data_IF_583779332655
#
_entry.id   IF_583779332655
#
_cell.length_a   1.000
_cell.length_b   1.000
_cell.length_c   1.000
_cell.angle_alpha   90.00
_cell.angle_beta   90.00
_cell.angle_gamma   90.00
#
_symmetry.space_group_name_H-M   'P 1'
#
loop_
_entity.id
_entity.type
_entity.pdbx_description
1 polymer ?
#
# COMPACT_ATOMS: atom_id res chain seq x y z
N UNK A 1 7.70 13.87 25.26
CA UNK A 1 7.49 12.23 25.31
C UNK A 1 5.45 12.37 26.18
N UNK A 2 6.06 13.72 26.61
CA UNK A 2 4.06 13.50 27.73
C UNK A 2 2.75 14.20 26.90
N UNK A 3 3.11 14.52 25.45
CA UNK A 3 1.78 14.45 24.34
C UNK A 3 1.80 13.30 23.71
N UNK A 4 2.50 12.25 23.68
CA UNK A 4 2.50 11.14 23.01
C UNK A 4 1.37 10.25 24.43
N UNK A 5 1.95 10.03 24.98
CA UNK A 5 1.42 9.65 26.52
C UNK A 5 -0.05 10.14 26.94
N UNK A 6 -0.01 11.17 26.59
CA UNK A 6 -1.60 12.27 26.81
C UNK A 6 -2.80 12.01 25.32
N UNK A 7 -2.24 11.51 24.23
CA UNK A 7 -2.75 11.27 23.19
C UNK A 7 -3.49 9.78 23.50
N UNK A 8 -2.08 8.94 24.03
CA UNK A 8 -2.80 7.40 24.06
C UNK A 8 -4.07 7.28 25.28
N UNK A 9 -3.97 8.11 26.11
CA UNK A 9 -4.75 8.10 27.21
C UNK A 9 -5.65 8.51 26.48
N UNK A 10 -5.88 9.51 25.88
CA UNK A 10 -7.12 10.35 25.40
C UNK A 10 -7.90 9.29 24.35
N UNK A 11 -7.12 8.57 23.82
CA UNK A 11 -7.85 7.06 22.71
C UNK A 11 -8.15 6.07 23.36
N UNK A 12 -7.37 5.78 24.55
CA UNK A 12 -8.34 4.16 25.38
C UNK A 12 -9.67 5.02 25.74
N UNK A 13 -9.59 5.93 26.34
CA UNK A 13 -10.76 6.71 27.01
C UNK A 13 -11.66 7.05 26.03
N UNK A 14 -11.70 7.23 25.33
CA UNK A 14 -12.55 7.37 24.11
C UNK A 14 -13.08 5.96 23.64
N UNK A 15 -11.77 4.83 23.42
CA UNK A 15 -12.06 3.59 22.77
C UNK A 15 -13.14 2.74 23.60
N UNK A 16 -12.76 3.25 24.94
CA UNK A 16 -13.28 2.24 26.33
C UNK A 16 -14.90 2.99 26.58
N UNK A 17 -14.81 4.64 26.13
CA UNK A 17 -16.38 5.05 26.07
C UNK A 17 -17.13 4.47 24.88
N UNK A 18 -16.61 4.42 23.66
CA UNK A 18 -17.53 3.82 22.64
C UNK A 18 -17.67 2.43 22.92
N UNK A 19 -17.01 1.43 23.50
CA UNK A 19 -17.09 -0.09 23.73
C UNK A 19 -18.64 0.20 24.60
N UNK A 20 -18.63 0.90 26.21
CA UNK A 20 -19.36 0.74 26.63
C UNK A 20 -20.84 1.00 26.28
N UNK A 21 -20.94 1.76 25.74
CA UNK A 21 -22.34 2.55 24.97
C UNK A 21 -22.74 1.52 23.69
N UNK A 22 -21.83 1.09 22.66
CA UNK A 22 -22.12 0.01 21.01
C UNK A 22 -21.60 -1.13 21.06
N UNK A 23 -21.37 -1.34 22.46
CA UNK A 23 -20.97 -2.82 22.48
C UNK A 23 -21.76 -3.60 23.94
N UNK A 24 -22.85 -2.90 24.82
CA UNK A 24 -23.37 -2.92 25.57
C UNK A 24 -22.49 -3.57 26.83
N UNK A 25 -20.80 -3.12 26.51
CA UNK A 25 -19.93 -3.60 27.99
C UNK A 25 -20.45 -2.98 29.16
N UNK A 26 -22.06 -1.71 29.35
CA UNK A 26 -22.04 -0.91 30.13
C UNK A 26 -23.33 -1.90 30.68
N UNK A 27 -24.43 -2.16 30.00
CA UNK A 27 -25.62 -2.63 30.12
C UNK A 27 -25.90 -4.07 29.25
N UNK A 28 -25.15 -5.35 29.18
CA UNK A 28 -25.51 -6.40 29.06
C UNK A 28 -26.79 -7.23 29.51
N UNK A 29 -27.23 -7.98 28.35
CA UNK A 29 -28.60 -9.09 28.26
C UNK A 29 -27.82 -10.15 28.75
N UNK A 30 -26.61 -10.35 28.77
CA UNK A 30 -25.54 -11.67 28.88
C UNK A 30 -25.40 -12.06 30.40
N UNK A 31 -26.12 -13.03 30.60
CA UNK A 31 -25.57 -13.86 32.77
C UNK A 31 -24.30 -14.83 32.67
N UNK A 32 -23.69 -14.62 33.35
CA UNK A 32 -22.49 -15.47 33.45
C UNK A 32 -21.51 -14.88 33.24
N UNK A 33 -20.53 -15.31 33.86
CA UNK A 33 -19.07 -14.82 33.80
C UNK A 33 -18.35 -15.00 32.57
N UNK A 34 -18.30 -16.38 32.32
CA UNK A 34 -17.80 -16.66 30.98
C UNK A 34 -18.59 -15.88 29.63
N UNK A 35 -19.38 -15.93 29.79
CA UNK A 35 -20.30 -15.39 28.32
C UNK A 35 -20.04 -13.72 28.33
N UNK A 36 -19.53 -13.33 29.58
CA UNK A 36 -18.99 -11.87 29.31
C UNK A 36 -17.96 -11.47 29.07
N UNK A 37 -16.77 -12.84 29.45
CA UNK A 37 -15.61 -12.55 29.38
C UNK A 37 -15.46 -12.82 27.38
N UNK A 38 -16.09 -13.92 27.10
CA UNK A 38 -16.02 -14.28 25.58
C UNK A 38 -16.59 -12.90 25.09
N UNK A 39 -17.33 -12.26 25.23
CA UNK A 39 -18.00 -11.11 24.64
C UNK A 39 -16.92 -10.13 24.66
N UNK A 40 -16.51 -9.98 25.75
CA UNK A 40 -15.26 -8.58 26.01
C UNK A 40 -14.46 -9.18 25.15
N UNK A 41 -13.64 -10.24 25.20
CA UNK A 41 -12.58 -10.61 24.42
C UNK A 41 -12.93 -10.79 23.00
N UNK A 42 -14.06 -11.04 22.46
CA UNK A 42 -13.76 -10.64 21.08
C UNK A 42 -14.33 -9.25 20.69
N UNK A 43 -14.45 -8.17 21.43
CA UNK A 43 -15.39 -7.24 20.98
C UNK A 43 -13.52 -6.40 21.03
N UNK A 44 -12.82 -7.00 21.90
CA UNK A 44 -11.40 -6.12 21.80
C UNK A 44 -10.37 -6.81 20.83
N UNK A 45 -10.61 -7.92 20.66
CA UNK A 45 -9.93 -8.74 19.55
C UNK A 45 -10.39 -7.46 18.48
N UNK A 46 -11.81 -7.57 18.07
CA UNK A 46 -12.30 -7.13 16.55
C UNK A 46 -11.84 -5.15 16.27
N UNK A 47 -11.57 -4.78 17.61
CA UNK A 47 -11.15 -3.43 17.49
C UNK A 47 -9.82 -3.40 17.62
N UNK A 48 -8.99 -4.52 18.06
CA UNK A 48 -7.67 -4.58 17.46
C UNK A 48 -7.36 -4.93 15.94
N UNK A 49 -7.99 -5.71 15.26
CA UNK A 49 -7.70 -6.07 13.93
C UNK A 49 -8.54 -4.77 13.36
N UNK A 50 -9.33 -4.04 13.33
CA UNK A 50 -9.55 -2.73 13.03
C UNK A 50 -8.68 -1.94 13.02
N UNK A 51 -7.87 -2.02 13.96
CA UNK A 51 -6.50 -0.90 14.47
C UNK A 51 -5.32 -1.78 13.03
N UNK A 52 -5.25 -2.53 13.17
CA UNK A 52 -4.30 -3.09 12.05
C UNK A 52 -5.04 -2.47 10.53
N UNK A 53 -5.87 -3.16 10.14
CA UNK A 53 -6.49 -2.71 8.79
C UNK A 53 -6.16 -1.58 8.42
N UNK A 54 -6.86 -0.47 9.54
CA UNK A 54 -5.98 0.54 9.05
C UNK A 54 -5.26 1.55 8.89
N UNK A 55 -4.08 0.69 9.73
CA UNK A 55 -2.46 0.78 9.29
C UNK A 55 -2.05 0.44 8.07
N UNK A 56 -2.60 -1.23 7.63
CA UNK A 56 -2.59 -1.98 6.25
C UNK A 56 -2.94 -1.23 5.24
N UNK A 57 -4.40 -0.55 5.30
CA UNK A 57 -4.53 0.34 3.90
C UNK A 57 -4.12 1.39 3.82
N UNK A 58 -3.31 1.89 4.74
CA UNK A 58 -2.05 3.50 4.81
C UNK A 58 -1.05 2.86 4.25
N UNK A 59 -0.56 1.89 4.43
CA UNK A 59 1.04 1.22 4.02
C UNK A 59 0.35 0.72 2.46
N UNK A 60 -0.20 0.18 2.07
CA UNK A 60 -1.02 -0.35 0.60
C UNK A 60 -1.58 1.10 -0.23
N UNK A 61 -1.79 1.98 0.87
CA UNK A 61 -2.25 3.35 -0.29
C UNK A 61 -0.43 3.89 -0.73
N UNK A 62 0.20 3.70 0.01
CA UNK A 62 1.93 4.60 0.06
C UNK A 62 2.43 3.80 -1.12
N UNK A 63 2.04 2.28 -1.43
CA UNK A 63 2.44 1.31 -2.26
C UNK A 63 2.04 1.72 -3.13
N UNK A 64 1.00 1.75 -3.69
CA UNK A 64 0.23 2.54 -4.87
C UNK A 64 0.46 3.49 -5.43
N UNK A 65 1.06 4.47 -4.68
CA UNK A 65 1.17 6.07 -4.86
C UNK A 65 2.71 5.58 -5.76
N UNK A 66 3.38 4.95 -4.93
CA UNK A 66 4.87 4.94 -5.55
C UNK A 66 4.92 3.98 -6.95
N UNK A 67 4.54 2.69 -6.96
CA UNK A 67 4.18 2.46 -7.77
C UNK A 67 3.33 2.88 -9.68
N UNK A 68 2.40 3.66 -8.96
CA UNK A 68 2.15 4.86 -10.24
C UNK A 68 2.87 5.59 -10.44
N UNK A 69 3.78 6.06 -9.82
CA UNK A 69 4.82 7.30 -10.26
C UNK A 69 5.66 6.26 -11.03
N UNK A 70 6.47 5.26 -10.47
CA UNK A 70 7.51 4.68 -10.96
C UNK A 70 7.12 3.90 -12.63
N UNK A 71 5.44 3.40 -12.51
CA UNK A 71 4.79 3.07 -14.07
C UNK A 71 5.65 3.51 -15.23
N UNK A 72 5.29 5.18 -15.08
CA UNK A 72 5.20 5.69 -16.24
C UNK A 72 7.33 6.01 -16.98
N UNK A 73 7.68 5.90 -15.64
CA UNK A 73 9.26 6.27 -16.09
C UNK A 73 9.83 4.98 -16.63
N UNK A 74 9.54 3.67 -16.15
CA UNK A 74 9.77 2.39 -16.53
C UNK A 74 9.08 2.46 -18.20
N UNK A 75 8.09 2.41 -18.39
CA UNK A 75 7.07 2.65 -20.21
C UNK A 75 7.84 3.33 -20.48
N UNK A 76 8.21 4.89 -20.73
CA UNK A 76 9.61 5.63 -20.96
C UNK A 76 10.44 4.69 -21.41
N UNK A 77 11.20 4.53 -20.82
CA UNK A 77 12.49 3.80 -20.65
C UNK A 77 12.52 2.58 -21.49
N UNK A 78 11.92 1.28 -21.34
CA UNK A 78 11.14 0.70 -22.62
C UNK A 78 11.25 0.81 -23.80
N UNK A 79 9.94 2.06 -23.88
CA UNK A 79 9.61 2.64 -25.63
C UNK A 79 10.79 3.17 -25.91
N UNK A 80 11.69 4.25 -25.22
CA UNK A 80 13.53 4.47 -25.73
C UNK A 80 14.43 3.22 -26.34
N UNK A 81 13.72 2.30 -25.31
CA UNK A 81 15.17 1.07 -25.67
C UNK A 81 14.45 0.30 -27.04
N UNK A 82 12.74 0.10 -27.05
CA UNK A 82 12.60 -0.51 -28.35
C UNK A 82 13.01 0.49 -29.61
N UNK A 83 12.73 2.02 -29.59
CA UNK A 83 13.31 2.49 -30.37
C UNK A 83 14.92 2.51 -30.89
N UNK A 84 15.68 2.36 -29.85
CA UNK A 84 16.96 2.05 -29.95
C UNK A 84 17.55 1.10 -31.09
N UNK A 85 16.44 -0.49 -30.58
CA UNK A 85 16.43 -1.53 -31.10
C UNK A 85 16.51 -1.30 -32.57
N UNK A 86 15.03 -0.75 -33.35
CA UNK A 86 14.35 -1.14 -34.15
C UNK A 86 15.17 0.45 -35.34
N UNK A 87 16.16 1.57 -34.22
CA UNK A 87 17.00 1.97 -35.13
C UNK A 87 17.55 1.56 -36.74
N UNK A 88 17.76 1.73 -37.38
CA UNK A 88 18.76 1.10 -38.74
C UNK A 88 19.88 1.35 -38.53
N UNK A 89 20.57 0.75 -37.93
CA UNK A 89 22.35 0.75 -37.82
C UNK A 89 22.92 1.08 -39.42
N UNK A 90 23.18 2.39 -39.23
CA UNK A 90 24.18 2.64 -40.70
C UNK A 90 25.11 1.73 -40.58
N UNK A 91 25.60 0.53 -41.43
CA UNK A 91 26.22 -0.24 -41.20
C UNK A 91 27.76 0.38 -42.75
N UNK A 92 28.41 1.16 -42.05
CA UNK A 92 29.20 1.92 -42.42
C UNK A 92 30.38 1.15 -42.88
N UNK A 93 30.56 0.60 -43.91
CA UNK A 93 31.16 -0.64 -43.90
C UNK A 93 31.08 -0.83 -45.58
N UNK A 94 32.41 -0.84 -46.52
CA UNK A 94 32.65 -1.06 -48.19
C UNK A 94 31.86 -1.30 -48.78
N UNK A 95 32.07 -0.22 -49.75
CA UNK A 95 32.27 -0.58 -51.39
C UNK A 95 33.38 0.37 -51.71
N UNK A 96 34.03 -0.17 -51.64
CA UNK A 96 35.28 0.41 -52.67
C UNK A 96 35.62 -0.56 -53.83
N UNK A 97 35.91 0.47 -54.97
CA UNK A 97 35.95 0.18 -56.55
C UNK A 97 35.51 -0.99 -56.94
N UNK A 98 34.83 -0.99 -58.16
CA UNK A 98 34.99 -1.53 -59.37
C UNK A 98 34.29 -0.39 -60.73
N UNK A 99 35.30 0.51 -61.07
CA UNK A 99 34.43 1.05 -62.65
C UNK A 99 35.45 0.28 -63.36
N UNK A 100 35.72 0.00 -65.00
CA UNK A 100 35.20 0.98 -65.70
C UNK A 100 34.37 0.28 -66.97
N UNK A 101 32.98 1.23 -67.32
CA UNK A 101 32.98 1.07 -68.92
C UNK A 101 32.42 0.12 -69.72
N UNK A 102 31.07 -0.05 -70.07
CA UNK A 102 30.85 0.30 -71.47
C UNK A 102 29.44 0.79 -72.04
N UNK A 103 29.36 0.98 -73.05
CA UNK A 103 28.22 1.86 -73.59
C UNK A 103 27.46 2.91 -73.30
#
# INVERSE_FOLDING_TARGET
MKERYQKRKETIERLFGTAKEYHNLRYTRLKGKSNMEATLGLTLACLNMKKYSKIMAGIVFLICLKVAKVSPIIIMKVNEKTNWRFRPVCLQSEVGHFMPNLL
#
